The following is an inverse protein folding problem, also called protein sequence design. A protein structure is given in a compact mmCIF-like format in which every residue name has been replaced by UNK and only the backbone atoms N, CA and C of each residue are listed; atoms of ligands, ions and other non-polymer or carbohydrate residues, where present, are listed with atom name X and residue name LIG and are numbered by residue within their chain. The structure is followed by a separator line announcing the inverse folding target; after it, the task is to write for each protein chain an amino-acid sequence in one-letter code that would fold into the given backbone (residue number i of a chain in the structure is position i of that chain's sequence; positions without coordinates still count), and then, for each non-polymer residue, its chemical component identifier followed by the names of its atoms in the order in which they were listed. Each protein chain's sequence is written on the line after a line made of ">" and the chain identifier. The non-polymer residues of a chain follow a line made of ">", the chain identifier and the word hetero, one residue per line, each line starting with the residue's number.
data_IF_297505778037
#
_entry.id   IF_297505778037
#
_cell.length_a   1.000
_cell.length_b   1.000
_cell.length_c   1.000
_cell.angle_alpha   90.00
_cell.angle_beta   90.00
_cell.angle_gamma   90.00
#
_symmetry.space_group_name_H-M   'P 1'
#
loop_
_entity.id
_entity.type
_entity.pdbx_description
1 polymer ?
#
# COMPACT_ATOMS: atom_id res chain seq x y z
N UNK A 1 43.76 29.57 -5.98
CA UNK A 1 42.62 28.50 -6.24
C UNK A 1 42.15 27.85 -5.90
N UNK A 2 40.85 28.19 -4.82
CA UNK A 2 40.22 27.54 -3.78
C UNK A 2 39.11 26.84 -4.49
N UNK A 3 39.14 25.29 -4.43
CA UNK A 3 37.97 24.91 -4.62
C UNK A 3 36.79 25.34 -4.10
N UNK A 4 35.60 25.89 -5.73
CA UNK A 4 34.13 25.93 -4.83
C UNK A 4 33.54 24.88 -3.87
N UNK A 5 33.21 24.76 -2.58
CA UNK A 5 32.18 23.49 -2.41
C UNK A 5 30.71 24.17 -2.09
N UNK A 6 29.87 23.96 -3.10
CA UNK A 6 29.03 23.94 -3.20
C UNK A 6 28.36 23.25 -2.14
N UNK A 7 27.78 24.01 -0.82
CA UNK A 7 27.11 23.26 0.34
C UNK A 7 25.47 22.90 -0.20
N UNK A 8 25.64 21.48 -0.57
CA UNK A 8 24.18 21.08 -0.77
C UNK A 8 23.02 21.59 0.49
N UNK A 9 22.37 22.67 0.28
CA UNK A 9 21.27 23.09 0.91
C UNK A 9 20.60 21.73 1.25
N UNK A 10 20.83 21.27 2.56
CA UNK A 10 19.57 20.27 3.22
C UNK A 10 18.26 21.52 2.92
N UNK A 11 17.03 20.42 3.06
CA UNK A 11 15.97 20.57 2.84
C UNK A 11 15.28 20.68 4.42
N UNK A 12 15.62 21.81 5.38
CA UNK A 12 15.09 22.00 6.34
C UNK A 12 13.38 21.22 6.86
N UNK A 13 13.54 20.12 6.94
CA UNK A 13 12.29 19.33 7.69
C UNK A 13 11.67 20.90 8.61
N UNK A 14 10.50 20.79 7.96
CA UNK A 14 9.00 21.76 8.45
C UNK A 14 8.26 20.81 8.79
N UNK A 15 8.65 20.64 10.42
CA UNK A 15 6.93 19.81 10.46
C UNK A 15 5.59 21.02 10.60
N UNK A 16 5.06 20.60 10.02
CA UNK A 16 3.97 21.50 9.81
C UNK A 16 3.27 22.64 11.44
N UNK A 17 2.98 22.75 11.76
CA UNK A 17 2.85 24.27 13.31
C UNK A 17 1.81 23.06 13.44
N UNK A 18 2.28 22.71 14.72
CA UNK A 18 1.13 22.22 16.09
C UNK A 18 -0.32 21.22 15.31
N UNK A 19 -0.30 20.22 14.51
CA UNK A 19 -1.32 19.48 13.97
C UNK A 19 -2.01 19.37 15.74
N UNK A 20 -3.18 19.82 15.96
CA UNK A 20 -3.41 18.89 17.29
C UNK A 20 -3.92 17.61 17.19
N UNK A 21 -4.67 17.38 15.87
CA UNK A 21 -4.97 15.66 16.01
C UNK A 21 -4.98 15.27 14.79
N UNK A 22 -4.77 14.07 14.48
CA UNK A 22 -4.69 12.93 13.42
C UNK A 22 -6.33 11.98 13.34
N UNK A 23 -6.92 12.39 12.49
CA UNK A 23 -8.40 11.84 12.35
C UNK A 23 -8.18 10.86 11.52
N UNK A 24 -8.99 9.82 11.62
CA UNK A 24 -9.06 8.68 10.57
C UNK A 24 -10.50 8.68 10.61
N UNK A 25 -11.34 8.71 9.32
CA UNK A 25 -12.46 8.51 9.42
C UNK A 25 -12.86 7.79 8.37
N UNK A 26 -13.54 6.08 8.16
CA UNK A 26 -14.15 5.29 7.37
C UNK A 26 -15.06 6.35 6.00
N UNK A 27 -14.85 6.03 5.47
CA UNK A 27 -16.02 6.35 4.10
C UNK A 27 -17.36 5.33 4.32
N UNK A 28 -18.34 5.56 3.99
CA UNK A 28 -20.06 4.56 4.14
C UNK A 28 -19.93 4.59 2.55
N UNK A 29 -21.06 3.92 2.42
CA UNK A 29 -21.64 3.60 0.84
C UNK A 29 -20.81 3.34 -0.55
N UNK A 30 -19.67 2.55 0.18
CA UNK A 30 -18.62 1.81 -0.89
C UNK A 30 -19.60 0.89 -1.86
N UNK A 31 -19.83 0.52 -2.60
CA UNK A 31 -20.00 -0.36 -3.33
C UNK A 31 -19.36 -1.59 -3.13
N UNK A 32 -19.69 -2.27 -3.89
CA UNK A 32 -19.32 -3.97 -4.63
C UNK A 32 -18.62 -3.34 -5.62
N UNK A 33 -16.81 -3.24 -5.63
CA UNK A 33 -16.56 -2.81 -6.65
C UNK A 33 -16.23 -3.48 -7.79
N UNK A 34 -16.28 -3.37 -9.11
CA UNK A 34 -15.78 -4.50 -10.37
C UNK A 34 -14.98 -4.35 -11.19
N UNK A 35 -14.71 -4.68 -11.97
CA UNK A 35 -13.46 -4.66 -13.35
C UNK A 35 -14.05 -3.08 -13.87
N UNK A 36 -13.34 -2.46 -13.95
CA UNK A 36 -13.47 -0.57 -14.86
C UNK A 36 -14.56 -0.09 -14.21
N UNK A 37 -14.69 -0.15 -12.71
CA UNK A 37 -15.42 0.93 -12.16
C UNK A 37 -14.62 2.26 -11.83
N UNK A 38 -14.77 3.52 -11.88
CA UNK A 38 -14.25 4.89 -11.82
C UNK A 38 -14.71 5.03 -10.29
N UNK A 39 -13.41 4.40 -9.49
CA UNK A 39 -13.11 4.71 -8.40
C UNK A 39 -12.92 6.30 -7.91
N UNK A 40 -12.72 7.23 -8.73
CA UNK A 40 -12.51 8.23 -8.17
C UNK A 40 -13.61 9.28 -8.03
N UNK A 41 -14.97 8.61 -9.14
CA UNK A 41 -16.60 8.40 -9.19
C UNK A 41 -16.87 8.48 -7.63
N UNK A 42 -16.59 7.44 -7.57
CA UNK A 42 -17.55 6.21 -6.41
C UNK A 42 -16.85 7.03 -4.82
N UNK A 43 -15.36 7.66 -4.80
CA UNK A 43 -15.14 8.11 -3.65
C UNK A 43 -15.57 9.29 -3.06
N UNK A 44 -15.72 10.16 -4.37
CA UNK A 44 -16.36 11.47 -4.26
C UNK A 44 -17.58 11.51 -3.76
N UNK A 45 -18.47 10.78 -4.43
CA UNK A 45 -20.20 10.27 -4.33
C UNK A 45 -19.70 9.55 -2.46
N UNK A 46 -18.93 9.05 -1.96
CA UNK A 46 -19.26 8.54 -0.73
C UNK A 46 -18.48 9.42 0.43
N UNK A 47 -17.60 10.33 -0.25
CA UNK A 47 -17.20 11.62 0.68
C UNK A 47 -18.44 12.39 0.61
N UNK A 48 -19.21 12.75 0.19
CA UNK A 48 -20.61 13.37 -0.04
C UNK A 48 -21.51 12.83 1.18
N UNK A 49 -21.82 11.58 0.62
CA UNK A 49 -22.52 10.47 1.78
C UNK A 49 -21.93 10.33 3.20
N UNK A 50 -20.86 10.63 3.08
CA UNK A 50 -20.11 10.78 5.05
C UNK A 50 -19.91 12.10 5.41
N UNK A 51 -20.79 12.79 4.72
CA UNK A 51 -20.72 14.24 4.73
C UNK A 51 -19.12 15.30 4.95
N UNK A 52 -18.07 14.64 4.20
CA UNK A 52 -16.75 14.90 4.43
C UNK A 52 -16.45 16.29 3.46
N UNK A 53 -16.20 17.28 3.61
CA UNK A 53 -15.63 18.27 2.65
C UNK A 53 -14.30 17.85 2.36
N UNK A 54 -13.53 18.05 1.60
CA UNK A 54 -11.98 17.59 1.23
C UNK A 54 -11.63 18.80 1.32
N UNK A 55 -10.44 19.24 2.19
CA UNK A 55 -9.36 20.35 2.43
C UNK A 55 -8.15 19.93 1.73
N UNK A 56 -7.44 20.87 1.92
CA UNK A 56 -6.02 20.99 1.21
C UNK A 56 -5.46 19.82 2.12
N UNK A 57 -4.24 18.85 1.66
CA UNK A 57 -3.45 18.00 2.57
C UNK A 57 -4.29 16.84 3.58
N UNK A 58 -5.56 16.90 2.86
CA UNK A 58 -6.12 15.58 3.75
C UNK A 58 -5.40 14.55 2.57
N UNK A 59 -5.63 13.35 3.53
CA UNK A 59 -5.36 12.30 2.60
C UNK A 59 -6.07 10.78 2.30
N UNK A 60 -6.32 9.96 1.23
CA UNK A 60 -7.41 8.91 1.19
C UNK A 60 -6.68 7.79 1.01
N UNK A 61 -7.15 6.83 2.35
CA UNK A 61 -6.21 5.87 2.27
C UNK A 61 -6.74 4.73 1.86
N UNK A 62 -6.32 3.54 0.86
CA UNK A 62 -7.31 2.88 -0.11
C UNK A 62 -6.83 1.43 0.35
N UNK A 63 -7.77 0.51 0.33
CA UNK A 63 -7.54 -0.98 0.48
C UNK A 63 -7.36 -1.16 -0.95
N UNK A 64 -5.84 -2.33 -1.01
CA UNK A 64 -5.72 -2.79 -2.45
C UNK A 64 -6.81 -3.30 -3.16
N UNK A 65 -7.19 -3.90 -2.19
CA UNK A 65 -8.48 -4.85 -3.17
C UNK A 65 -9.58 -4.33 -3.82
N UNK A 66 -9.63 -2.80 -3.66
CA UNK A 66 -10.47 -1.98 -4.44
C UNK A 66 -10.03 -1.77 -5.88
N UNK A 67 -9.00 -1.45 -5.58
CA UNK A 67 -8.06 -0.92 -6.65
C UNK A 67 -7.51 -2.08 -7.79
N UNK A 68 -7.22 -3.28 -7.07
CA UNK A 68 -7.29 -4.40 -8.01
C UNK A 68 -7.89 -4.95 -8.67
N UNK A 69 -9.48 -4.98 -8.23
CA UNK A 69 -10.91 -5.20 -8.68
C UNK A 69 -11.05 -4.25 -9.80
N UNK A 70 -11.35 -3.08 -9.48
CA UNK A 70 -11.45 -1.92 -10.58
C UNK A 70 -10.40 -2.03 -12.10
N UNK A 71 -9.06 -2.97 -11.42
CA UNK A 71 -8.14 -2.98 -12.47
C UNK A 71 -7.88 -4.51 -13.22
N UNK A 72 -9.15 -4.96 -12.54
CA UNK A 72 -9.68 -6.35 -13.41
C UNK A 72 -8.29 -7.32 -13.25
N UNK A 73 -7.57 -7.12 -11.90
CA UNK A 73 -6.35 -8.31 -11.62
C UNK A 73 -7.28 -9.64 -11.12
N UNK A 74 -8.88 -9.25 -11.00
CA UNK A 74 -9.47 -10.86 -10.55
C UNK A 74 -9.22 -11.84 -11.88
N UNK A 75 -8.75 -13.24 -10.90
CA UNK A 75 -8.17 -14.17 -12.23
C UNK A 75 -8.92 -15.22 -11.50
N UNK A 76 -9.55 -16.43 -12.66
CA UNK A 76 -10.05 -17.23 -12.32
C UNK A 76 -9.02 -18.76 -12.60
N UNK A 77 -9.32 -18.98 -11.70
CA UNK A 77 -7.66 -20.54 -11.59
C UNK A 77 -8.00 -21.03 -12.60
N UNK A 78 -9.29 -21.72 -13.18
CA UNK A 78 -9.77 -22.47 -14.08
C UNK A 78 -8.96 -22.40 -15.42
N UNK A 79 -8.43 -21.10 -15.38
CA UNK A 79 -7.65 -20.80 -16.67
C UNK A 79 -6.20 -20.89 -16.52
N UNK A 80 -5.88 -21.17 -15.21
CA UNK A 80 -4.14 -21.05 -14.74
C UNK A 80 -3.63 -22.62 -15.19
N UNK A 81 -2.57 -22.36 -16.06
CA UNK A 81 -1.45 -23.99 -16.46
C UNK A 81 -0.64 -24.12 -15.98
N UNK A 82 -0.71 -25.06 -14.37
CA UNK A 82 0.40 -24.69 -13.74
C UNK A 82 2.09 -24.85 -14.09
N UNK A 83 3.02 -24.45 -14.16
CA UNK A 83 4.56 -24.99 -14.70
C UNK A 83 5.00 -26.01 -13.86
N UNK A 84 5.62 -26.84 -13.91
CA UNK A 84 6.64 -27.92 -13.35
C UNK A 84 7.20 -27.56 -12.53
N UNK A 85 7.48 -25.83 -12.32
CA UNK A 85 8.09 -25.88 -10.67
C UNK A 85 7.56 -25.31 -10.07
N UNK A 86 6.10 -24.42 -10.91
CA UNK A 86 4.94 -24.46 -9.40
C UNK A 86 4.32 -25.86 -8.96
N UNK A 87 4.03 -26.75 -9.92
CA UNK A 87 3.49 -28.27 -9.46
C UNK A 87 4.51 -28.47 -8.58
N UNK A 88 5.82 -28.37 -8.36
CA UNK A 88 6.89 -29.00 -7.30
C UNK A 88 7.04 -28.49 -5.74
N UNK A 89 6.66 -26.70 -6.36
CA UNK A 89 6.46 -25.65 -5.16
C UNK A 89 5.33 -26.29 -4.35
N UNK A 90 4.28 -25.96 -4.83
CA UNK A 90 3.03 -26.45 -4.61
C UNK A 90 2.94 -27.74 -3.28
N UNK A 91 3.36 -29.27 -3.89
CA UNK A 91 4.09 -30.18 -2.93
C UNK A 91 4.35 -29.74 -1.86
N UNK A 92 5.45 -28.59 -1.97
CA UNK A 92 6.56 -28.59 -0.52
C UNK A 92 5.72 -27.55 -0.13
N UNK A 93 4.61 -26.66 -0.16
CA UNK A 93 4.49 -25.83 0.94
C UNK A 93 2.47 -26.36 0.49
N UNK A 94 2.32 -27.50 -0.04
CA UNK A 94 0.61 -27.56 -0.06
C UNK A 94 -0.38 -26.88 -0.29
N UNK A 95 -0.23 -26.02 -1.27
CA UNK A 95 -0.67 -25.80 -1.89
C UNK A 95 -1.17 -25.37 -3.31
N UNK A 96 -2.22 -25.12 -3.46
CA UNK A 96 -3.19 -24.71 -5.24
C UNK A 96 -1.37 -24.66 -6.31
N UNK A 97 -0.88 -25.68 -7.02
CA UNK A 97 -0.25 -25.46 -8.03
C UNK A 97 -0.53 -24.33 -8.69
N UNK A 98 -1.58 -23.55 -9.08
CA UNK A 98 -2.09 -22.73 -10.42
C UNK A 98 -2.35 -21.11 -9.24
N UNK A 99 -2.16 -21.60 -8.31
CA UNK A 99 -2.10 -20.51 -7.45
C UNK A 99 -0.84 -20.15 -6.85
N UNK A 100 0.10 -20.78 -7.13
CA UNK A 100 1.33 -21.09 -7.09
C UNK A 100 2.42 -20.36 -8.45
N UNK A 101 1.87 -21.10 -9.19
CA UNK A 101 1.87 -20.26 -10.86
C UNK A 101 2.01 -18.99 -10.84
N UNK A 102 1.14 -18.61 -10.35
CA UNK A 102 0.66 -17.08 -9.95
C UNK A 102 1.41 -15.81 -8.88
N UNK A 103 1.75 -16.91 -8.09
CA UNK A 103 3.02 -16.35 -7.04
C UNK A 103 4.29 -16.75 -7.99
N UNK A 104 4.55 -17.24 -8.65
CA UNK A 104 6.22 -16.89 -8.84
C UNK A 104 5.75 -16.08 -10.65
N UNK A 105 4.86 -15.79 -11.03
CA UNK A 105 4.03 -14.78 -11.90
C UNK A 105 4.57 -13.40 -11.49
N UNK A 106 4.09 -13.53 -10.42
CA UNK A 106 3.96 -12.10 -9.59
C UNK A 106 5.46 -11.97 -8.57
N UNK A 107 6.62 -12.55 -9.18
CA UNK A 107 7.66 -12.40 -8.17
C UNK A 107 8.70 -12.29 -8.89
N UNK A 108 9.91 -11.47 -8.36
CA UNK A 108 11.14 -12.01 -8.85
C UNK A 108 12.10 -12.71 -8.02
N UNK A 109 12.08 -13.07 -6.97
CA UNK A 109 12.46 -14.47 -6.17
C UNK A 109 11.75 -15.37 -5.50
N UNK A 110 12.19 -16.10 -5.18
CA UNK A 110 11.43 -17.51 -3.63
C UNK A 110 12.31 -17.08 -3.17
N UNK A 111 12.63 -16.53 -1.75
CA UNK A 111 12.93 -16.70 -0.47
C UNK A 111 13.10 -17.45 0.20
N UNK A 112 12.18 -17.77 0.69
CA UNK A 112 12.02 -18.74 1.94
C UNK A 112 10.47 -20.12 1.22
N UNK A 113 10.27 -21.01 2.07
CA UNK A 113 8.96 -21.65 1.42
C UNK A 113 8.44 -22.43 3.30
N UNK A 114 7.48 -22.40 3.72
CA UNK A 114 6.91 -23.76 4.36
C UNK A 114 5.54 -23.95 3.80
N UNK A 115 5.41 -25.48 4.67
CA UNK A 115 3.36 -25.85 4.49
C UNK A 115 3.16 -24.53 4.40
N UNK A 116 1.91 -24.24 3.83
CA UNK A 116 0.59 -23.28 3.84
C UNK A 116 1.79 -21.73 3.75
N UNK A 117 3.16 -21.78 3.23
CA UNK A 117 3.58 -20.30 2.49
C UNK A 117 4.43 -20.01 2.04
N UNK A 118 5.23 -19.04 1.03
CA UNK A 118 5.65 -18.68 0.50
C UNK A 118 6.38 -17.44 0.02
N UNK A 119 7.47 -17.44 1.17
CA UNK A 119 7.82 -15.77 0.75
C UNK A 119 8.55 -15.24 -0.37
N UNK A 120 8.48 -14.68 -0.72
CA UNK A 120 8.66 -13.95 -1.94
C UNK A 120 9.42 -12.26 -2.17
N UNK A 121 10.28 -12.04 -2.83
CA UNK A 121 10.27 -10.68 -3.59
C UNK A 121 9.33 -10.37 -4.74
N UNK A 122 8.49 -9.89 -4.24
CA UNK A 122 7.50 -9.04 -5.44
C UNK A 122 7.93 -8.47 -6.50
N UNK A 123 6.97 -8.56 -7.65
CA UNK A 123 7.63 -7.56 -8.57
C UNK A 123 7.76 -5.89 -8.48
N UNK A 124 7.11 -5.85 -7.52
CA UNK A 124 6.86 -4.12 -6.88
C UNK A 124 8.12 -3.68 -5.84
N UNK A 125 9.16 -5.12 -5.70
CA UNK A 125 10.60 -4.90 -4.86
C UNK A 125 10.20 -5.29 -3.36
N UNK A 126 9.37 -5.26 -2.86
CA UNK A 126 9.15 -5.25 -1.25
C UNK A 126 9.22 -7.13 -1.38
N UNK A 127 9.64 -7.82 -0.11
CA UNK A 127 9.27 -8.95 0.39
C UNK A 127 8.01 -8.87 1.20
N UNK A 128 7.35 -10.08 0.83
CA UNK A 128 5.76 -10.42 1.14
C UNK A 128 5.71 -11.84 1.28
N UNK A 129 4.47 -12.87 1.93
CA UNK A 129 4.09 -13.97 1.77
C UNK A 129 2.95 -13.94 0.66
N UNK A 130 2.94 -15.16 -0.29
CA UNK A 130 2.06 -15.89 -1.18
C UNK A 130 1.98 -14.61 -2.47
N UNK A 131 3.14 -13.81 -2.32
CA UNK A 131 2.83 -12.87 -3.85
C UNK A 131 1.57 -11.46 -3.43
N UNK A 132 0.99 -11.64 -2.14
CA UNK A 132 0.17 -10.91 -2.05
C UNK A 132 -1.88 -10.91 -2.15
N UNK A 133 -1.25 -12.22 -2.76
CA UNK A 133 -2.16 -12.92 -3.77
C UNK A 133 -3.38 -13.12 -2.59
N UNK A 134 -4.32 -12.94 -3.25
CA UNK A 134 -5.96 -12.80 -2.39
C UNK A 134 -6.89 -13.48 -2.50
N UNK A 135 -7.56 -14.96 -1.44
CA UNK A 135 -8.73 -15.10 -1.95
C UNK A 135 -9.78 -14.94 -1.15
N UNK A 136 -10.19 -14.48 -0.18
CA UNK A 136 -11.12 -13.52 0.80
C UNK A 136 -11.67 -12.19 0.06
N UNK A 137 -12.86 -11.88 -0.24
CA UNK A 137 -13.48 -10.87 -0.73
C UNK A 137 -13.39 -10.69 -2.53
N UNK A 138 -12.91 -11.77 -3.15
CA UNK A 138 -12.74 -11.70 -4.25
C UNK A 138 -13.93 -12.16 -5.18
N UNK A 139 -14.81 -12.93 -5.37
CA UNK A 139 -15.42 -13.55 -5.69
C UNK A 139 -16.53 -12.52 -6.44
N UNK A 140 -17.37 -12.81 -7.32
CA UNK A 140 -18.90 -12.14 -7.60
C UNK A 140 -19.49 -12.99 -7.37
N UNK A 141 -21.05 -12.67 -7.80
CA UNK A 141 -22.14 -12.73 -7.47
C UNK A 141 -22.42 -14.35 -8.45
N UNK A 142 -22.49 -15.61 -8.04
CA UNK A 142 -22.86 -16.60 -8.61
C UNK A 142 -21.29 -17.27 -8.99
N UNK A 143 -20.23 -16.88 -8.49
CA UNK A 143 -19.00 -17.53 -8.96
C UNK A 143 -19.13 -18.56 -8.16
N UNK A 144 -18.03 -19.45 -8.01
CA UNK A 144 -17.16 -20.53 -7.03
C UNK A 144 -16.27 -19.98 -5.96
N UNK A 145 -16.21 -19.23 -5.33
CA UNK A 145 -15.23 -18.39 -4.58
C UNK A 145 -13.97 -19.04 -4.44
N UNK A 146 -14.08 -20.48 -4.36
CA UNK A 146 -12.56 -21.07 -4.34
C UNK A 146 -11.55 -21.15 -5.17
N UNK A 147 -12.25 -20.79 -6.84
CA UNK A 147 -11.58 -20.36 -8.22
C UNK A 147 -10.99 -19.21 -7.86
N UNK A 148 -11.49 -18.01 -7.86
CA UNK A 148 -10.71 -17.02 -7.89
C UNK A 148 -9.93 -16.37 -6.97
N UNK A 149 -8.93 -15.43 -7.64
CA UNK A 149 -8.19 -15.01 -7.11
C UNK A 149 -7.74 -13.80 -7.00
N UNK A 150 -7.50 -13.06 -6.32
CA UNK A 150 -6.74 -11.19 -6.70
C UNK A 150 -5.11 -10.84 -6.58
N UNK A 151 -4.78 -10.52 -7.23
CA UNK A 151 -3.54 -10.09 -7.56
C UNK A 151 -3.65 -8.67 -7.34
N UNK A 152 -2.00 -8.59 -7.14
CA UNK A 152 -2.15 -6.59 -6.73
C UNK A 152 -2.04 -5.85 -7.90
N UNK A 153 -2.64 -4.38 -7.59
CA UNK A 153 -2.47 -3.70 -8.85
C UNK A 153 -0.80 -3.45 -9.36
N UNK A 154 -0.95 -3.63 -10.62
CA UNK A 154 0.23 -3.75 -11.44
C UNK A 154 1.42 -2.56 -11.45
N UNK A 155 0.66 -1.74 -10.96
CA UNK A 155 1.43 -0.54 -10.35
C UNK A 155 0.72 0.64 -9.61
N UNK A 156 0.92 0.31 -8.48
CA UNK A 156 0.44 0.78 -7.29
C UNK A 156 0.02 2.18 -7.24
N UNK A 157 1.75 2.97 -7.15
CA UNK A 157 1.97 4.00 -7.14
C UNK A 157 1.17 5.31 -8.56
N UNK A 158 1.12 4.67 -9.66
CA UNK A 158 0.38 4.79 -11.11
C UNK A 158 -0.88 4.83 -10.54
N UNK A 159 -1.43 3.88 -10.08
CA UNK A 159 -3.02 4.09 -9.54
C UNK A 159 -3.21 5.45 -8.63
N UNK A 160 -2.11 5.33 -7.98
CA UNK A 160 -2.19 6.24 -6.84
C UNK A 160 -2.37 7.46 -7.33
N UNK A 161 -1.28 7.81 -8.28
CA UNK A 161 -1.33 9.07 -9.07
C UNK A 161 -2.73 9.81 -10.03
N UNK A 162 -3.42 8.76 -10.88
CA UNK A 162 -4.11 8.25 -11.61
C UNK A 162 -5.40 9.12 -10.57
N UNK A 163 -5.66 7.90 -9.42
CA UNK A 163 -7.11 8.72 -8.69
C UNK A 163 -6.33 9.85 -8.20
N UNK A 164 -5.41 10.31 -7.44
CA UNK A 164 -5.37 12.03 -6.75
C UNK A 164 -5.30 12.59 -8.09
N UNK A 165 -4.85 12.81 -9.09
CA UNK A 165 -5.67 13.69 -9.97
C UNK A 165 -6.56 13.75 -10.08
N UNK A 166 -7.73 12.32 -10.86
CA UNK A 166 -9.07 13.02 -11.04
C UNK A 166 -9.74 13.53 -10.08
N UNK A 167 -9.39 13.16 -8.74
CA UNK A 167 -9.78 13.42 -7.50
C UNK A 167 -10.10 15.05 -7.32
N UNK A 168 -8.38 15.75 -7.46
CA UNK A 168 -8.18 16.66 -7.85
C UNK A 168 -8.87 17.76 -8.82
N UNK A 169 -9.17 17.15 -9.96
CA UNK A 169 -9.72 17.72 -10.75
C UNK A 169 -11.11 18.00 -10.34
N UNK A 170 -11.71 17.08 -9.74
CA UNK A 170 -13.42 17.07 -9.74
C UNK A 170 -13.43 18.01 -8.09
N UNK A 171 -12.20 18.48 -7.32
CA UNK A 171 -12.80 18.67 -6.14
C UNK A 171 -11.91 20.10 -5.88
N UNK A 172 -10.88 20.27 -6.75
CA UNK A 172 -10.23 21.44 -7.04
C UNK A 172 -8.67 21.18 -5.45
N UNK A 173 -8.85 20.08 -4.71
CA UNK A 173 -8.25 19.98 -3.43
C UNK A 173 -7.01 19.84 -3.74
N UNK A 174 -5.95 19.88 -3.19
CA UNK A 174 -4.58 19.25 -3.02
C UNK A 174 -5.08 18.15 -2.25
N UNK A 175 -4.54 16.56 -2.28
CA UNK A 175 -4.58 16.21 -1.72
C UNK A 175 -3.35 14.56 -1.96
N UNK A 176 -2.93 13.89 -0.92
CA UNK A 176 -2.60 12.68 -0.86
C UNK A 176 -3.79 11.08 -1.02
N UNK A 177 -2.52 10.33 -1.86
CA UNK A 177 -3.61 9.19 -2.20
C UNK A 177 -2.27 7.64 -1.68
N UNK A 178 -2.49 7.55 -0.63
CA UNK A 178 -2.21 5.81 -0.51
C UNK A 178 -2.88 4.34 -0.26
N UNK A 179 -1.77 3.50 -1.55
CA UNK A 179 -2.72 2.37 -1.10
C UNK A 179 -2.23 1.34 -0.20
N UNK A 180 -2.86 0.52 0.50
CA UNK A 180 -2.47 -0.03 1.40
C UNK A 180 -2.99 -2.00 1.23
N UNK A 181 -2.04 -2.37 2.11
CA UNK A 181 -1.89 -4.29 1.89
C UNK A 181 -1.89 -4.65 3.28
N UNK A 182 -2.00 -6.23 3.52
CA UNK A 182 -2.36 -6.26 5.07
C UNK A 182 -0.99 -7.45 4.75
N UNK A 183 0.06 -6.79 5.20
CA UNK A 183 1.44 -8.06 5.46
C UNK A 183 1.79 -8.67 6.81
N UNK A 184 2.14 -10.00 7.00
CA UNK A 184 2.69 -10.27 7.72
C UNK A 184 4.20 -9.66 7.79
N UNK A 185 4.87 -9.45 8.85
CA UNK A 185 6.01 -9.52 9.23
C UNK A 185 7.00 -10.10 10.13
N UNK A 186 8.68 -9.90 9.81
CA UNK A 186 9.37 -10.58 10.49
C UNK A 186 9.60 -10.79 12.07
N UNK A 187 9.55 -11.52 12.46
CA UNK A 187 9.69 -12.04 14.11
C UNK A 187 8.58 -11.29 14.86
N UNK A 188 7.11 -11.58 14.28
CA UNK A 188 6.08 -10.70 15.22
C UNK A 188 4.97 -11.88 14.35
N UNK A 189 4.14 -11.76 15.09
CA UNK A 189 2.28 -12.29 14.87
C UNK A 189 1.34 -12.06 14.01
N UNK A 190 0.67 -11.90 13.44
CA UNK A 190 -0.69 -11.23 12.80
C UNK A 190 0.08 -10.41 11.63
N UNK A 191 -0.89 -9.57 11.27
CA UNK A 191 -0.46 -8.47 9.93
C UNK A 191 -0.96 -7.41 10.16
N UNK A 192 -0.10 -6.39 9.24
CA UNK A 192 -0.64 -5.25 9.39
C UNK A 192 -0.63 -4.32 8.46
N UNK A 193 -1.44 -3.49 8.12
CA UNK A 193 -1.27 -2.33 6.83
C UNK A 193 -0.67 -1.70 6.27
N UNK A 194 0.76 -1.95 5.70
CA UNK A 194 1.50 -1.27 4.65
C UNK A 194 1.37 -0.81 3.31
N UNK A 195 1.99 0.12 3.64
CA UNK A 195 2.08 0.65 1.95
C UNK A 195 2.36 0.10 0.92
N UNK A 196 1.82 0.35 -0.52
CA UNK A 196 2.08 -0.79 -1.64
C UNK A 196 2.15 0.56 -2.87
N UNK A 197 1.31 1.56 -2.42
CA UNK A 197 1.49 2.48 -3.64
C UNK A 197 0.64 4.44 -3.38
N UNK A 198 1.97 4.77 -3.64
CA UNK A 198 2.20 5.90 -2.91
C UNK A 198 1.48 7.08 -3.89
N UNK A 199 0.77 8.51 -3.45
CA UNK A 199 1.10 9.83 -4.84
C UNK A 199 0.82 11.15 -3.60
N UNK A 200 1.56 12.02 -3.87
CA UNK A 200 1.34 13.34 -2.73
C UNK A 200 1.45 13.29 -1.14
N UNK A 201 2.08 12.13 -0.69
CA UNK A 201 2.96 12.25 0.67
C UNK A 201 4.10 11.24 1.10
N UNK A 202 4.80 11.79 1.73
CA UNK A 202 6.14 11.37 2.02
C UNK A 202 5.85 9.41 2.17
N UNK A 203 6.68 8.86 1.36
CA UNK A 203 6.81 7.64 2.12
C UNK A 203 8.09 7.94 3.33
N UNK A 204 8.95 8.12 3.26
CA UNK A 204 9.95 8.10 4.61
C UNK A 204 10.13 9.71 5.09
N UNK A 205 10.62 9.77 6.10
CA UNK A 205 10.96 10.99 6.72
C UNK A 205 11.94 10.50 7.36
N UNK A 206 13.29 11.73 6.90
CA UNK A 206 14.32 11.33 7.58
C UNK A 206 14.88 13.02 8.49
N UNK A 207 14.91 12.67 9.69
CA UNK A 207 15.44 13.25 10.95
C UNK A 207 16.72 13.07 11.45
N UNK A 208 17.83 12.55 10.27
CA UNK A 208 19.08 12.66 10.02
C UNK A 208 19.44 13.97 10.38
N UNK A 209 20.39 14.56 11.15
CA UNK A 209 20.96 16.14 11.12
C UNK A 209 19.90 16.89 12.39
N UNK A 210 19.01 16.39 12.38
CA UNK A 210 17.94 17.86 13.54
C UNK A 210 18.61 17.21 14.88
N UNK A 211 18.34 18.04 15.68
CA UNK A 211 18.14 17.44 17.49
C UNK A 211 17.04 17.42 17.85
N UNK A 212 17.53 16.13 19.09
CA UNK A 212 16.11 16.02 19.61
C UNK A 212 16.01 17.03 21.01
N UNK A 213 15.00 16.54 21.94
CA UNK A 213 15.08 17.33 22.97
C UNK A 213 15.42 18.26 24.08
N UNK A 214 16.99 17.45 23.66
CA UNK A 214 17.86 17.81 24.44
C UNK A 214 19.77 18.49 23.70
N UNK A 215 19.40 18.46 22.11
CA UNK A 215 19.91 18.89 21.27
C UNK A 215 21.24 17.89 20.87
N UNK A 216 21.10 16.64 20.92
CA UNK A 216 21.74 15.45 20.93
C UNK A 216 21.59 15.49 18.93
N UNK A 217 22.08 15.81 17.93
CA UNK A 217 22.04 15.46 16.37
C UNK A 217 21.89 13.90 16.48
N UNK A 218 20.61 13.62 15.79
CA UNK A 218 19.70 12.18 15.01
C UNK A 218 20.87 11.74 13.98
N UNK A 219 21.12 10.67 14.00
CA UNK A 219 22.17 9.98 13.50
C UNK A 219 21.92 8.85 12.09
N UNK A 220 20.85 8.01 12.87
CA UNK A 220 20.17 7.11 12.30
C UNK A 220 18.23 7.11 12.03
N UNK A 221 17.73 8.09 12.14
CA UNK A 221 16.28 8.33 12.67
C UNK A 221 16.03 8.22 11.17
N UNK A 222 14.90 7.40 11.08
CA UNK A 222 14.09 8.01 9.69
C UNK A 222 12.87 7.09 10.32
N UNK A 223 11.44 7.73 9.89
CA UNK A 223 10.09 7.11 9.59
C UNK A 223 9.86 7.03 8.45
N UNK A 224 9.13 5.31 8.50
CA UNK A 224 8.22 5.00 7.18
C UNK A 224 6.95 5.73 7.61
N UNK A 225 6.99 7.15 7.39
CA UNK A 225 5.63 7.92 7.21
C UNK A 225 4.14 7.32 6.61
N UNK A 226 4.12 6.77 5.49
CA UNK A 226 3.46 6.16 4.72
C UNK A 226 3.05 5.06 5.67
N UNK A 227 3.93 4.22 6.12
CA UNK A 227 3.25 2.44 6.70
C UNK A 227 3.09 2.76 8.39
N UNK A 228 3.28 3.47 9.22
CA UNK A 228 2.71 3.95 10.03
C UNK A 228 0.44 4.98 9.78
N UNK A 229 0.88 5.23 8.31
CA UNK A 229 -0.60 5.90 8.26
C UNK A 229 -1.20 4.64 7.86
N UNK A 230 -0.36 3.63 6.95
CA UNK A 230 -1.13 2.14 6.64
C UNK A 230 -1.83 1.80 8.03
N UNK A 231 -0.89 1.68 8.80
CA UNK A 231 -1.12 1.02 9.67
C UNK A 231 -2.38 1.56 10.46
N UNK A 232 -2.49 2.50 10.48
CA UNK A 232 -3.70 3.66 11.60
C UNK A 232 -4.88 3.22 10.59
N UNK A 233 -4.77 3.67 9.30
CA UNK A 233 -5.98 3.24 8.29
C UNK A 233 -6.06 1.99 8.43
N UNK A 234 -5.36 0.78 8.34
CA UNK A 234 -5.72 -0.35 8.56
C UNK A 234 -6.82 -1.07 9.82
N UNK A 235 -6.42 -0.35 10.87
CA UNK A 235 -6.97 -0.65 12.14
C UNK A 235 -8.67 -0.37 11.61
N UNK A 236 -8.50 0.82 11.19
CA UNK A 236 -10.22 1.59 10.83
C UNK A 236 -10.74 0.79 9.81
N UNK A 237 -9.84 0.50 8.51
CA UNK A 237 -10.51 -0.78 7.68
C UNK A 237 -11.09 -1.81 8.27
N UNK A 238 -10.91 -2.57 9.44
CA UNK A 238 -11.04 -4.42 9.71
C UNK A 238 -10.29 -4.87 8.71
N UNK A 239 -10.80 -6.36 8.98
CA UNK A 239 -9.67 -7.18 7.91
C UNK A 239 -10.94 -8.51 7.34
N UNK A 240 -11.85 -8.54 7.63
CA UNK A 240 -12.92 -9.16 7.53
C UNK A 240 -14.23 -8.55 6.52
N UNK A 241 -15.37 -8.48 7.35
CA UNK A 241 -16.16 -8.33 6.67
C UNK A 241 -17.06 -6.49 6.97
N UNK A 242 -16.07 -5.98 7.56
CA UNK A 242 -16.72 -4.48 8.02
C UNK A 242 -16.94 -3.00 6.65
N UNK A 243 -16.46 -3.29 5.30
CA UNK A 243 -17.33 -2.89 4.06
C UNK A 243 -16.60 -1.19 3.99
N UNK A 244 -15.49 -1.34 4.94
CA UNK A 244 -15.03 0.24 4.87
C UNK A 244 -13.37 0.65 4.06
N UNK A 245 -13.51 -0.06 2.72
CA UNK A 245 -12.01 -0.05 2.13
C UNK A 245 -11.44 1.41 1.92
N UNK A 246 -12.14 2.43 1.96
CA UNK A 246 -11.64 4.10 2.34
C UNK A 246 -11.24 4.51 3.27
N UNK A 247 -10.32 5.07 3.88
CA UNK A 247 -10.19 6.20 5.12
C UNK A 247 -9.99 7.49 4.48
N UNK A 248 -10.72 8.29 5.17
CA UNK A 248 -10.44 9.47 4.90
C UNK A 248 -9.51 10.33 6.13
N UNK A 249 -8.09 11.10 5.59
CA UNK A 249 -7.24 11.40 6.93
C UNK A 249 -7.14 12.85 7.31
N UNK A 250 -7.62 13.25 8.04
CA UNK A 250 -6.87 14.44 8.55
C UNK A 250 -5.96 15.01 9.61
N UNK A 251 -5.03 15.93 9.32
CA UNK A 251 -4.08 16.53 10.34
C UNK A 251 -2.83 15.31 10.50
N UNK A 252 -2.08 15.02 8.94
CA UNK A 252 -1.13 14.58 8.70
C UNK A 252 -0.20 15.52 8.68
N UNK A 253 1.17 14.66 9.93
CA UNK A 253 2.03 15.72 10.47
C UNK A 253 3.38 16.44 10.20
N UNK A 254 3.32 15.72 8.47
CA UNK A 254 4.10 15.66 7.63
C UNK A 254 3.69 16.93 6.15
N UNK A 255 4.77 17.51 5.78
CA UNK A 255 4.07 18.59 4.51
C UNK A 255 4.10 17.51 3.29
N UNK A 256 3.11 17.20 2.38
CA UNK A 256 2.32 16.99 1.51
C UNK A 256 3.88 17.21 0.35
N UNK A 257 4.47 15.92 -0.34
CA UNK A 257 5.12 15.90 -1.49
C UNK A 257 5.08 14.28 -2.19
N UNK A 258 5.42 14.73 -3.50
CA UNK A 258 5.90 13.55 -4.54
C UNK A 258 6.56 12.45 -3.88
N UNK A 259 6.13 11.27 -3.82
CA UNK A 259 6.79 10.15 -3.73
C UNK A 259 6.68 9.20 -4.19
N UNK A 260 7.22 7.88 -3.62
CA UNK A 260 6.89 6.84 -4.63
C UNK A 260 6.90 5.70 -3.37
N UNK A 261 6.95 4.34 -4.20
CA UNK A 261 6.75 3.33 -2.89
C UNK A 261 8.50 2.89 -2.65
N UNK A 262 9.15 3.04 -3.86
CA UNK A 262 10.24 3.03 -3.48
C UNK A 262 11.53 3.46 -2.48
N UNK A 263 10.97 4.68 -1.93
CA UNK A 263 11.40 5.31 -0.82
C UNK A 263 11.34 4.36 0.88
N UNK A 264 10.46 3.43 0.27
CA UNK A 264 10.35 2.55 1.18
C UNK A 264 10.90 0.97 1.83
N UNK A 265 11.38 0.71 0.21
CA UNK A 265 12.20 -0.18 -0.10
C UNK A 265 13.44 -0.26 0.01
N UNK A 266 14.20 -1.46 1.63
CA UNK A 266 15.47 -1.04 1.84
C UNK A 266 16.27 -1.90 0.36
N UNK A 267 17.56 -0.93 0.19
CA UNK A 267 18.33 -1.65 -1.13
C UNK A 267 18.71 -3.64 -0.39
N UNK A 268 19.01 -4.49 -1.42
CA UNK A 268 19.01 -5.78 -1.43
C UNK A 268 20.57 -5.60 -0.42
N UNK A 269 21.33 -5.04 -0.39
CA UNK A 269 22.87 -4.75 0.53
C UNK A 269 22.36 -4.18 1.67
N UNK A 270 21.42 -3.71 2.00
CA UNK A 270 21.12 -3.09 3.32
C UNK A 270 20.20 -4.16 3.99
N UNK A 271 19.38 -4.97 3.38
CA UNK A 271 18.59 -6.46 3.99
C UNK A 271 19.36 -7.41 4.23
N UNK A 272 19.24 -7.21 6.05
CA UNK A 272 19.66 -8.62 7.08
C UNK A 272 18.92 -9.83 6.85
N UNK A 273 17.76 -9.74 6.30
CA UNK A 273 16.26 -10.93 6.67
C UNK A 273 16.10 -11.88 5.25
N UNK A 274 16.91 -10.97 4.24
CA UNK A 274 16.90 -12.15 3.11
C UNK A 274 17.96 -13.14 2.94
#
# INVERSE_FOLDING_TARGET
>A
MAPNTRASRSRVFRAKNKVSSLILTPLINIPLIRRDDNLADIIVASLQDSRITLEDDDILVLAQKIVSKAEGRAINLVTVTPSARAIELAKQTEKDPRVVELMLQESNEVLRTRPGAIIVEHRLGFVCANAGIDHSNVAGAGDSVEEWVLLLPTDPDRSARKMRDEIQVKTGKRIGILIIDSHGRAWRNGTVGIAIGIAGLPGMVDLRGHPDLFGYTLRVTQIGAADELAAAASLMMGQAAEGTPVIHVRGFPYELREAALNELIRPKEQDLFR
#
